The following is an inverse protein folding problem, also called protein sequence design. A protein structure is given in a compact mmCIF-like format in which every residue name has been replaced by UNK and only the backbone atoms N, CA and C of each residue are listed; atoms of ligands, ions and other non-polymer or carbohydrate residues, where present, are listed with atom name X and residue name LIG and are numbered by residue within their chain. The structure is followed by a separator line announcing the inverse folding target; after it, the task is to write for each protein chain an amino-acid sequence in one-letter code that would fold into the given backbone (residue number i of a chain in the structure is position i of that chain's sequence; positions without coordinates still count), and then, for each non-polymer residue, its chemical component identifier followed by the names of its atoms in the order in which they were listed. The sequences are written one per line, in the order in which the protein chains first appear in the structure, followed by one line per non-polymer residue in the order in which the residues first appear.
data_IF_353249096895
#
_entry.id   IF_353249096895
#
_cell.length_a   1.000
_cell.length_b   1.000
_cell.length_c   1.000
_cell.angle_alpha   90.00
_cell.angle_beta   90.00
_cell.angle_gamma   90.00
#
_symmetry.space_group_name_H-M   'P 1'
#
loop_
_entity.id
_entity.type
_entity.pdbx_description
1 polymer ?
#
# COMPACT_ATOMS: atom_id res chain seq x y z
N UNK A 1 2.81 -0.12 15.87
CA UNK A 1 2.08 0.61 14.74
C UNK A 1 0.95 -0.75 14.17
N UNK A 2 0.17 0.21 13.93
CA UNK A 2 -0.81 -0.24 12.65
C UNK A 2 -0.77 0.18 11.35
N UNK A 3 -0.44 -0.55 10.60
CA UNK A 3 -0.56 -0.18 9.42
C UNK A 3 -1.23 -1.03 7.91
N UNK A 4 -2.16 -0.30 7.23
CA UNK A 4 -3.11 -0.87 6.49
C UNK A 4 -2.96 -0.22 5.37
N UNK A 5 -2.92 -1.28 4.05
CA UNK A 5 -2.49 -0.85 2.89
C UNK A 5 -3.89 -0.97 1.60
N UNK A 6 -3.40 -0.05 0.69
CA UNK A 6 -4.30 -0.35 -0.56
C UNK A 6 -3.60 -1.50 -1.10
N UNK A 7 -4.57 -2.03 -2.53
CA UNK A 7 -3.80 -2.84 -3.42
C UNK A 7 -3.18 -2.34 -4.49
N UNK A 8 -2.95 -0.98 -4.82
CA UNK A 8 -1.87 0.01 -5.27
C UNK A 8 -0.69 0.10 -5.18
N UNK A 9 -0.13 -0.06 -3.44
CA UNK A 9 1.13 -0.01 -2.67
C UNK A 9 1.61 -1.50 -2.72
N UNK A 10 0.79 -2.16 -2.59
CA UNK A 10 0.89 -4.07 -2.73
C UNK A 10 1.13 -4.38 -3.95
N UNK A 11 0.88 -4.02 -5.03
CA UNK A 11 0.80 -4.09 -6.55
C UNK A 11 2.73 -3.59 -6.76
N UNK A 12 2.90 -2.69 -6.33
CA UNK A 12 3.70 -1.57 -7.07
C UNK A 12 5.47 -2.41 -5.87
N UNK A 13 5.19 -2.20 -4.67
CA UNK A 13 5.86 -3.34 -4.10
C UNK A 13 6.10 -4.74 -4.50
N UNK A 14 4.84 -5.64 -4.89
CA UNK A 14 5.22 -6.55 -5.82
C UNK A 14 5.87 -6.82 -7.32
N UNK A 15 5.55 -5.81 -7.64
CA UNK A 15 6.71 -5.63 -8.97
C UNK A 15 7.99 -5.35 -8.71
N UNK A 16 8.73 -4.77 -7.80
CA UNK A 16 9.60 -4.40 -7.36
C UNK A 16 10.43 -5.57 -6.71
N UNK A 17 9.75 -6.62 -6.21
CA UNK A 17 9.85 -7.64 -5.02
C UNK A 17 10.54 -7.28 -3.90
N UNK A 18 9.76 -6.05 -3.48
CA UNK A 18 10.47 -5.32 -1.99
C UNK A 18 9.63 -5.25 -1.01
N UNK A 19 8.49 -6.00 -0.95
CA UNK A 19 7.87 -5.64 0.52
C UNK A 19 8.47 -6.23 1.63
N UNK A 20 9.29 -7.12 1.67
CA UNK A 20 9.96 -7.73 2.97
C UNK A 20 10.58 -6.16 3.49
N UNK A 21 11.29 -5.40 2.54
CA UNK A 21 11.95 -4.57 2.77
C UNK A 21 11.21 -3.02 3.51
N UNK A 22 10.58 -2.88 2.64
CA UNK A 22 8.93 -2.35 3.34
C UNK A 22 8.86 -2.80 4.54
N UNK A 23 8.48 -3.46 4.98
CA UNK A 23 8.22 -3.86 6.52
C UNK A 23 9.10 -3.52 7.88
N UNK A 24 10.85 -3.53 7.31
CA UNK A 24 11.79 -3.61 7.92
C UNK A 24 12.16 -2.24 8.02
N UNK A 25 11.49 -1.21 6.62
CA UNK A 25 11.54 0.42 6.86
C UNK A 25 10.45 0.40 7.93
N UNK A 26 9.46 0.36 8.22
CA UNK A 26 7.95 0.65 8.76
C UNK A 26 8.43 0.02 10.17
N UNK A 27 9.50 -1.12 10.85
CA UNK A 27 9.66 -1.79 11.89
C UNK A 27 8.64 -1.99 11.89
N UNK A 28 8.22 -2.89 11.05
CA UNK A 28 6.58 -3.92 11.67
C UNK A 28 6.70 -4.94 11.17
N UNK A 29 6.24 -5.99 11.17
CA UNK A 29 6.46 -7.55 10.83
C UNK A 29 5.16 -7.68 9.67
N UNK A 30 4.07 -7.22 9.61
CA UNK A 30 3.07 -7.41 8.88
C UNK A 30 2.09 -6.10 8.31
N UNK A 31 1.32 -6.32 7.40
CA UNK A 31 0.60 -4.92 6.79
C UNK A 31 -0.95 -5.75 7.07
N UNK A 32 -1.87 -5.02 7.19
CA UNK A 32 -3.49 -5.25 6.80
C UNK A 32 -3.73 -4.94 5.54
N UNK A 33 -4.62 -5.75 5.26
CA UNK A 33 -5.11 -5.20 4.12
C UNK A 33 -6.72 -5.37 4.30
N UNK A 34 -7.89 -4.56 3.53
CA UNK A 34 -9.36 -4.73 3.97
C UNK A 34 -9.87 -5.69 3.09
N UNK A 35 -10.86 -6.30 3.49
CA UNK A 35 -11.48 -7.44 2.44
C UNK A 35 -11.56 -7.06 0.65
N UNK A 36 -11.83 -6.02 0.87
CA UNK A 36 -12.07 -5.47 -0.62
C UNK A 36 -10.32 -5.20 -1.13
N UNK A 37 -9.48 -4.86 -0.45
CA UNK A 37 -8.01 -5.04 -1.27
C UNK A 37 -7.69 -6.76 -1.29
N UNK A 38 -8.10 -7.65 -0.09
CA UNK A 38 -8.29 -8.76 -0.31
C UNK A 38 -8.51 -9.61 -1.97
N UNK A 39 -9.74 -9.29 -2.02
CA UNK A 39 -10.45 -9.79 -3.42
C UNK A 39 -9.78 -9.08 -4.41
N UNK A 40 -9.71 -8.09 -5.18
CA UNK A 40 -8.60 -7.34 -5.79
C UNK A 40 -7.35 -7.71 -5.86
N UNK A 41 -6.53 -8.03 -4.79
CA UNK A 41 -5.65 -8.98 -4.81
C UNK A 41 -5.72 -10.64 -5.83
N UNK A 42 -6.78 -11.07 -4.85
CA UNK A 42 -6.74 -12.40 -5.42
C UNK A 42 -7.67 -12.39 -7.01
N UNK A 43 -8.28 -11.37 -7.47
CA UNK A 43 -8.70 -11.41 -9.13
C UNK A 43 -7.43 -11.20 -9.32
N UNK A 44 -6.50 -10.12 -9.13
CA UNK A 44 -5.33 -9.88 -10.03
C UNK A 44 -4.09 -11.05 -10.33
N UNK A 45 -4.42 -11.90 -9.31
CA UNK A 45 -3.50 -13.56 -9.26
C UNK A 45 -3.69 -14.61 -10.33
N UNK A 46 -5.43 -14.37 -10.33
CA UNK A 46 -6.45 -15.43 -10.63
C UNK A 46 -6.42 -14.66 -12.64
N UNK A 47 -5.89 -13.77 -12.73
CA UNK A 47 -5.56 -12.99 -13.52
C UNK A 47 -4.49 -13.15 -14.89
N UNK A 48 -3.79 -14.38 -14.24
CA UNK A 48 -2.04 -14.57 -14.05
C UNK A 48 -1.74 -13.42 -14.40
N UNK A 49 -1.45 -12.41 -13.62
CA UNK A 49 0.13 -11.14 -13.80
C UNK A 49 1.18 -11.73 -13.00
N UNK A 50 1.88 -11.41 -14.10
CA UNK A 50 3.56 -12.06 -13.87
C UNK A 50 3.86 -11.73 -12.39
N UNK A 51 4.00 -10.56 -12.07
CA UNK A 51 4.73 -9.92 -11.54
C UNK A 51 3.79 -9.89 -10.08
N UNK A 52 2.88 -10.23 -9.52
CA UNK A 52 1.47 -10.17 -8.46
C UNK A 52 1.69 -11.89 -8.30
N UNK A 53 2.61 -12.55 -8.68
CA UNK A 53 2.63 -14.10 -7.61
C UNK A 53 3.24 -14.24 -6.27
N UNK A 54 4.44 -13.09 -6.19
CA UNK A 54 4.74 -13.17 -4.71
C UNK A 54 3.68 -12.75 -3.92
N UNK A 55 2.51 -12.23 -4.08
CA UNK A 55 1.43 -11.71 -3.23
C UNK A 55 0.66 -13.04 -2.45
N UNK A 56 0.63 -13.82 -3.31
CA UNK A 56 0.06 -15.27 -2.86
C UNK A 56 1.16 -15.94 -1.70
N UNK A 57 2.24 -15.62 -1.76
CA UNK A 57 3.51 -16.44 -0.54
C UNK A 57 3.22 -15.20 0.47
N UNK A 58 3.14 -13.71 0.50
CA UNK A 58 3.05 -13.06 1.36
C UNK A 58 1.82 -13.23 2.66
N UNK A 59 0.40 -13.13 1.83
CA UNK A 59 -0.73 -13.71 2.19
C UNK A 59 -0.67 -15.24 3.53
N UNK A 60 0.05 -16.37 2.44
CA UNK A 60 0.20 -17.28 3.28
C UNK A 60 1.03 -17.20 4.49
N UNK A 61 2.40 -16.48 4.07
CA UNK A 61 3.30 -16.28 5.62
C UNK A 61 3.02 -15.17 6.55
N UNK A 62 1.47 -15.05 6.40
CA UNK A 62 0.94 -13.72 7.54
C UNK A 62 1.88 -12.28 7.19
N UNK A 63 2.54 -12.58 5.90
CA UNK A 63 3.17 -10.84 5.98
C UNK A 63 1.87 -10.20 5.69
N UNK A 64 1.12 -10.33 4.48
CA UNK A 64 -0.21 -9.72 4.93
C UNK A 64 -1.26 -10.64 5.57
N UNK A 65 -2.10 -9.87 6.02
CA UNK A 65 -3.20 -10.17 6.79
C UNK A 65 -4.65 -9.49 6.74
N UNK A 66 -5.47 -10.09 6.40
CA UNK A 66 -7.16 -9.90 6.17
C UNK A 66 -7.43 -9.29 7.12
N UNK A 67 -8.27 -8.02 7.74
CA UNK A 67 -8.73 -7.50 8.38
C UNK A 67 -9.78 -7.25 7.97
N UNK A 68 -10.79 -8.03 8.20
CA UNK A 68 -12.25 -7.88 7.93
C UNK A 68 -13.20 -6.83 8.67
N UNK A 69 -13.69 -6.24 8.31
CA UNK A 69 -14.54 -4.79 8.60
C UNK A 69 -16.15 -5.90 9.23
N UNK A 70 -16.29 -4.98 10.46
CA UNK A 70 -17.77 -5.24 11.22
C UNK A 70 -18.86 -4.62 10.16
N UNK A 71 -19.87 -4.93 10.00
CA UNK A 71 -21.49 -4.39 9.68
C UNK A 71 -21.27 -2.90 9.76
N UNK A 72 -21.28 -2.41 10.95
CA UNK A 72 -21.08 -1.10 11.37
C UNK A 72 -19.58 -0.25 10.20
N UNK A 73 -18.75 -0.83 10.69
CA UNK A 73 -17.56 -0.13 10.02
C UNK A 73 -17.82 0.12 7.83
N UNK A 74 -18.77 -1.68 7.45
CA UNK A 74 -19.24 -1.36 6.32
C UNK A 74 -20.15 -0.57 6.02
N UNK A 75 -21.23 0.04 6.99
CA UNK A 75 -22.02 1.21 6.74
C UNK A 75 -21.15 2.30 6.62
N UNK A 76 -20.52 2.49 7.31
CA UNK A 76 -19.68 4.14 7.46
C UNK A 76 -18.60 4.20 6.48
N UNK A 77 -18.31 2.87 5.46
CA UNK A 77 -17.42 3.18 4.31
C UNK A 77 -18.07 3.33 3.39
N UNK A 78 -19.60 2.59 3.17
CA UNK A 78 -20.68 3.72 2.23
C UNK A 78 -20.85 4.80 2.24
N UNK A 79 -20.35 5.18 3.71
CA UNK A 79 -21.07 6.88 3.58
C UNK A 79 -19.59 7.57 2.89
N UNK A 80 -18.58 7.32 2.95
CA UNK A 80 -17.38 7.79 2.21
C UNK A 80 -17.95 8.65 0.34
N UNK A 81 -16.64 9.48 0.15
CA UNK A 81 -17.05 9.83 -1.31
C UNK A 81 -17.08 8.45 -2.33
N UNK A 82 -18.01 8.13 -3.23
CA UNK A 82 -18.53 7.54 -4.34
C UNK A 82 -17.14 7.12 -5.49
N UNK A 83 -16.62 8.18 -5.16
CA UNK A 83 -15.14 7.98 -6.49
C UNK A 83 -14.13 7.35 -5.78
N UNK A 84 -14.47 6.71 -4.42
CA UNK A 84 -13.46 6.15 -3.93
C UNK A 84 -13.26 4.48 -4.20
N UNK A 85 -12.79 3.86 -4.65
CA UNK A 85 -13.19 2.51 -4.58
C UNK A 85 -13.39 1.78 -2.93
N UNK A 86 -13.89 0.60 -3.03
CA UNK A 86 -14.30 -0.19 -2.37
C UNK A 86 -12.83 -0.16 -1.22
N UNK A 87 -12.05 -0.62 -1.67
CA UNK A 87 -10.66 -1.08 -0.71
C UNK A 87 -10.21 -0.09 -0.27
N UNK A 88 -10.15 1.40 -0.84
CA UNK A 88 -10.11 3.12 -0.52
C UNK A 88 -10.94 3.12 0.98
N UNK A 89 -12.44 2.56 0.56
CA UNK A 89 -12.56 3.36 1.38
C UNK A 89 -12.63 2.17 3.12
N UNK A 90 -12.55 0.79 2.84
CA UNK A 90 -12.21 0.35 3.51
C UNK A 90 -11.58 0.43 4.49
N UNK A 91 -10.23 0.54 3.49
CA UNK A 91 -8.91 1.11 4.90
C UNK A 91 -8.84 2.57 5.35
N UNK A 92 -9.40 3.64 4.53
CA UNK A 92 -9.66 4.76 5.25
C UNK A 92 -10.49 4.78 6.71
N UNK A 93 -11.75 3.79 6.79
CA UNK A 93 -12.00 3.53 7.79
C UNK A 93 -11.44 1.94 8.87
N UNK A 94 -10.68 1.49 8.63
CA UNK A 94 -9.95 0.90 9.37
C UNK A 94 -8.56 1.82 9.94
N UNK A 95 -8.30 2.73 8.98
CA UNK A 95 -7.60 3.27 9.54
C UNK A 95 -7.79 4.54 10.88
N UNK A 96 -8.68 5.08 10.51
CA UNK A 96 -9.59 6.17 11.75
C UNK A 96 -9.73 5.20 13.01
N UNK A 97 -10.14 3.90 12.74
CA UNK A 97 -10.44 3.38 14.22
C UNK A 97 -9.35 2.99 14.67
N UNK A 98 -8.29 2.31 14.13
CA UNK A 98 -7.15 1.68 14.66
C UNK A 98 -6.24 3.15 14.97
N UNK A 99 -6.18 4.35 14.23
CA UNK A 99 -4.89 4.97 14.70
C UNK A 99 -3.84 4.68 13.90
N UNK A 100 -3.85 3.60 12.86
CA UNK A 100 -3.32 3.76 12.16
C UNK A 100 -2.67 4.03 10.97
N UNK A 101 -1.46 3.42 10.17
CA UNK A 101 -0.88 4.34 8.79
C UNK A 101 -1.76 3.52 7.72
N UNK A 102 -2.13 4.53 7.54
CA UNK A 102 -2.87 4.23 5.38
C UNK A 102 -1.60 4.34 4.87
N UNK A 103 -1.46 2.83 3.63
CA UNK A 103 -0.39 3.40 2.80
C UNK A 103 -1.36 3.40 1.73
N UNK A 104 -1.11 4.52 0.36
CA UNK A 104 -1.96 4.62 -0.67
C UNK A 104 -1.52 5.62 -1.41
N UNK A 105 -1.24 5.87 -2.81
CA UNK A 105 -0.72 6.38 -3.88
C UNK A 105 -1.53 7.06 -4.64
N UNK A 106 -3.02 6.98 -4.30
CA UNK A 106 -4.47 7.17 -4.55
C UNK A 106 -4.37 8.86 -4.35
N UNK A 107 -4.35 9.78 -4.95
CA UNK A 107 -3.94 11.58 -4.63
C UNK A 107 -5.03 11.76 -3.97
N UNK A 108 -6.52 11.64 -3.99
CA UNK A 108 -7.77 11.89 -3.86
C UNK A 108 -7.59 11.57 -2.41
N UNK A 109 -7.39 10.12 -2.20
CA UNK A 109 -7.34 9.27 -0.96
C UNK A 109 -6.49 10.14 -0.02
N UNK A 110 -5.06 10.60 -0.36
CA UNK A 110 -4.33 11.16 0.20
C UNK A 110 -4.38 12.63 0.51
N UNK A 111 -5.49 13.50 -0.10
CA UNK A 111 -6.02 14.51 0.33
C UNK A 111 -7.63 14.41 1.15
N UNK A 112 -7.88 13.37 1.07
CA UNK A 112 -8.75 12.97 2.29
C UNK A 112 -8.20 13.15 3.34
N UNK A 113 -7.06 12.10 3.70
CA UNK A 113 -6.65 11.82 4.75
C UNK A 113 -5.95 13.08 5.30
N UNK A 114 -5.52 13.62 4.86
CA UNK A 114 -5.21 15.10 5.16
C UNK A 114 -6.00 15.90 5.90
N UNK A 115 -6.89 15.89 5.40
CA UNK A 115 -8.38 16.89 5.41
C UNK A 115 -8.89 16.61 6.62
N UNK A 116 -8.70 15.04 7.13
CA UNK A 116 -9.40 14.24 7.78
C UNK A 116 -8.47 14.27 9.35
N UNK A 117 -6.92 14.29 9.13
CA UNK A 117 -6.13 14.17 10.40
C UNK A 117 -5.93 12.89 10.56
N UNK A 118 -5.74 12.22 8.83
CA UNK A 118 -5.77 10.72 8.93
C UNK A 118 -4.00 10.44 8.58
N UNK A 119 -3.10 9.72 9.11
CA UNK A 119 -1.65 9.14 8.92
C UNK A 119 -2.07 8.53 7.73
N UNK A 120 -1.35 8.93 6.46
CA UNK A 120 -1.26 8.51 5.15
C UNK A 120 0.36 8.41 4.52
N UNK A 121 0.92 7.51 4.11
CA UNK A 121 1.85 7.33 3.75
C UNK A 121 1.68 7.52 1.85
N UNK A 122 2.45 7.96 0.93
CA UNK A 122 2.22 7.88 -0.40
C UNK A 122 3.46 6.94 -1.07
N UNK A 123 3.40 5.91 -2.04
CA UNK A 123 4.69 5.53 -2.76
C UNK A 123 5.91 6.15 -2.90
N UNK A 124 6.41 7.78 -2.89
CA UNK A 124 7.40 8.52 -2.97
C UNK A 124 7.85 8.32 -1.77
N UNK A 125 6.95 8.94 -0.34
CA UNK A 125 7.12 8.65 0.80
C UNK A 125 7.76 7.08 1.71
N UNK A 126 6.95 6.26 0.63
CA UNK A 126 7.55 4.76 1.23
C UNK A 126 8.97 4.81 0.71
N UNK A 127 9.28 4.85 -0.59
CA UNK A 127 10.49 4.43 -1.37
C UNK A 127 11.59 5.34 -0.77
N UNK A 128 11.38 6.80 -0.67
CA UNK A 128 11.90 7.88 0.13
C UNK A 128 12.57 6.98 1.41
N UNK A 129 11.49 6.58 2.36
CA UNK A 129 12.48 5.48 3.85
C UNK A 129 13.00 4.56 3.55
N UNK A 130 13.26 3.61 2.35
CA UNK A 130 13.90 2.68 2.19
C UNK A 130 14.99 2.87 2.14
N UNK A 131 15.64 4.26 1.85
CA UNK A 131 17.00 4.41 2.05
C UNK A 131 17.34 5.44 2.74
N UNK A 132 16.25 5.93 3.83
CA UNK A 132 16.49 6.75 4.94
C UNK A 132 16.88 5.78 5.98
N UNK A 133 16.07 4.98 5.92
CA UNK A 133 16.17 3.80 7.16
C UNK A 133 17.29 2.70 7.31
N UNK A 134 18.36 3.20 5.87
CA UNK A 134 18.86 1.91 5.04
C UNK A 134 18.90 0.88 4.95
N UNK A 135 17.56 0.50 4.78
CA UNK A 135 17.59 -0.90 4.59
C UNK A 135 17.26 -1.10 2.98
N UNK A 136 17.81 -0.35 2.17
CA UNK A 136 18.21 -0.53 0.85
C UNK A 136 19.19 1.23 0.37
N UNK A 137 20.27 0.78 -0.67
CA UNK A 137 21.05 1.78 -0.83
C UNK A 137 19.98 2.77 -1.94
N UNK A 138 20.24 3.94 -2.50
CA UNK A 138 19.40 4.97 -3.20
C UNK A 138 19.47 4.20 -4.63
N UNK A 139 20.29 3.12 -5.03
CA UNK A 139 20.63 2.99 -6.24
C UNK A 139 19.54 1.66 -6.36
N UNK A 140 19.70 1.05 -5.37
CA UNK A 140 18.22 0.00 -5.16
C UNK A 140 17.08 0.15 -5.42
N UNK A 141 16.86 1.66 -4.84
CA UNK A 141 15.48 2.25 -4.72
C UNK A 141 15.39 2.38 -6.13
N UNK A 142 16.23 2.91 -7.01
CA UNK A 142 16.60 3.94 -8.07
C UNK A 142 15.79 2.42 -9.26
N UNK A 143 16.25 1.05 -9.06
CA UNK A 143 15.99 0.03 -9.32
C UNK A 143 14.74 -0.55 -9.44
N UNK A 144 13.98 -0.40 -7.73
CA UNK A 144 12.62 -0.78 -8.19
C UNK A 144 11.66 -0.08 -8.37
N UNK A 145 11.97 1.53 -8.54
CA UNK A 145 11.38 2.61 -9.46
C UNK A 145 11.12 1.74 -10.41
N UNK A 146 12.03 1.51 -11.21
CA UNK A 146 12.06 1.25 -12.54
C UNK A 146 11.53 -0.36 -13.03
N UNK A 147 11.51 -0.99 -12.21
CA UNK A 147 10.82 -2.18 -12.50
C UNK A 147 9.06 -1.82 -11.91
N UNK A 148 8.95 -1.06 -10.93
CA UNK A 148 7.46 -0.44 -11.01
C UNK A 148 6.89 0.31 -12.04
N UNK A 149 7.72 0.63 -12.93
CA UNK A 149 7.26 1.89 -14.25
C UNK A 149 7.04 0.94 -15.04
N UNK A 150 7.59 -0.17 -15.30
CA UNK A 150 8.24 -1.36 -16.28
C UNK A 150 6.67 -2.06 -16.27
N UNK A 151 6.17 -2.53 -14.77
CA UNK A 151 5.17 -3.58 -14.74
C UNK A 151 3.76 -2.35 -14.66
N UNK A 152 3.76 -1.51 -14.31
CA UNK A 152 2.49 -0.58 -13.62
C UNK A 152 2.34 0.47 -14.62
N UNK A 153 3.73 1.04 -15.72
CA UNK A 153 3.69 2.27 -15.84
C UNK A 153 3.33 3.50 -15.39
N UNK A 154 4.44 3.25 -13.95
CA UNK A 154 3.96 4.62 -13.02
C UNK A 154 5.42 5.29 -13.45
N UNK A 155 5.10 6.55 -13.34
CA UNK A 155 5.96 7.93 -13.42
C UNK A 155 6.47 8.64 -12.77
N UNK A 156 7.52 8.36 -12.03
CA UNK A 156 8.29 8.94 -11.26
C UNK A 156 9.09 10.42 -11.28
N UNK A 157 7.83 11.84 -10.87
CA UNK A 157 8.43 13.48 -11.76
C UNK A 157 9.32 14.25 -10.62
N UNK A 158 9.77 13.58 -9.25
CA UNK A 158 10.05 14.63 -8.53
C UNK A 158 11.83 13.33 -7.87
N UNK A 159 12.34 12.92 -9.17
CA UNK A 159 13.63 12.03 -8.18
C UNK A 159 14.52 12.90 -7.52
N UNK A 160 14.64 14.02 -7.63
CA UNK A 160 15.52 14.75 -7.00
C UNK A 160 15.18 14.95 -5.46
N UNK A 161 14.14 15.28 -5.45
CA UNK A 161 13.14 15.02 -3.85
C UNK A 161 13.25 14.04 -3.20
N UNK A 162 12.83 12.96 -3.57
CA UNK A 162 12.78 11.43 -3.51
C UNK A 162 14.28 11.04 -2.53
N UNK A 163 15.14 11.25 -3.57
CA UNK A 163 16.66 11.54 -3.33
C UNK A 163 17.26 12.08 -2.30
N UNK A 164 16.54 13.38 -1.75
CA UNK A 164 17.13 14.82 -0.93
C UNK A 164 17.87 14.15 0.51
#
# INVERSE_FOLDING_TARGET
MIVISDTNIISSFAAADALPLLLDALHVDHLLIPSAVYDELQAGIAAKVAYLEPISHWIDSKILRVAPLTAEQLERAETLPQSFGAGERQGIILTDDSRGTLLTNEKRVVNYCARNHLLCLNLSQLLRLLWKEKVATPDQVRTFMRRMTEAEGIVFKDDDQLFA
#
